data_IF_075661694897
#
_entry.id   IF_075661694897
#
_cell.length_a   1.000
_cell.length_b   1.000
_cell.length_c   1.000
_cell.angle_alpha   90.00
_cell.angle_beta   90.00
_cell.angle_gamma   90.00
#
_symmetry.space_group_name_H-M   'P 1'
#
loop_
_entity.id
_entity.type
_entity.pdbx_description
1 polymer ?
#
# COMPACT_ATOMS: atom_id res chain seq x y z
N UNK A 1 -28.81 -13.53 -5.05
CA UNK A 1 -28.01 -14.30 -3.60
C UNK A 1 -27.81 -15.54 -3.86
N UNK A 2 -28.26 -16.31 -4.40
CA UNK A 2 -27.94 -18.00 -4.28
C UNK A 2 -26.50 -18.12 -5.34
N UNK A 3 -26.78 -17.51 -6.18
CA UNK A 3 -24.82 -17.03 -7.19
C UNK A 3 -24.22 -16.67 -6.11
N UNK A 4 -24.41 -15.69 -5.56
CA UNK A 4 -23.48 -15.11 -5.03
C UNK A 4 -22.45 -15.82 -3.68
N UNK A 5 -23.70 -16.74 -2.93
CA UNK A 5 -23.66 -17.60 -1.65
C UNK A 5 -22.30 -18.88 -2.49
N UNK A 6 -22.08 -18.96 -3.67
CA UNK A 6 -21.43 -20.03 -4.41
C UNK A 6 -20.33 -19.35 -4.57
N UNK A 7 -20.65 -18.45 -5.29
CA UNK A 7 -19.31 -17.46 -6.34
C UNK A 7 -18.40 -17.19 -5.00
N UNK A 8 -18.19 -15.96 -4.14
CA UNK A 8 -17.99 -15.30 -3.09
C UNK A 8 -17.55 -16.18 -2.36
N UNK A 9 -17.57 -17.18 -1.66
CA UNK A 9 -16.82 -18.41 -0.88
C UNK A 9 -15.89 -19.64 -1.74
N UNK A 10 -16.31 -18.96 -2.70
CA UNK A 10 -15.08 -20.23 -3.92
C UNK A 10 -14.07 -18.77 -3.98
N UNK A 11 -14.61 -18.14 -4.65
CA UNK A 11 -13.53 -16.97 -5.06
C UNK A 11 -12.20 -16.76 -3.99
N UNK A 12 -13.05 -16.36 -2.54
CA UNK A 12 -11.87 -16.20 -1.17
C UNK A 12 -10.94 -17.09 -0.94
N UNK A 13 -11.64 -18.69 -1.14
CA UNK A 13 -10.74 -19.53 -0.97
C UNK A 13 -9.67 -19.81 -1.76
N UNK A 14 -10.13 -19.37 -3.37
CA UNK A 14 -8.92 -19.08 -4.58
C UNK A 14 -8.32 -18.52 -4.04
N UNK A 15 -8.50 -17.18 -3.84
CA UNK A 15 -7.78 -15.91 -3.58
C UNK A 15 -6.48 -15.86 -2.74
N UNK A 16 -7.12 -16.34 -1.47
CA UNK A 16 -6.38 -17.12 -0.45
C UNK A 16 -5.16 -18.17 -0.58
N UNK A 17 -5.68 -18.63 -1.25
CA UNK A 17 -4.87 -19.79 -1.41
C UNK A 17 -3.62 -19.28 -2.58
N UNK A 18 -3.72 -18.59 -3.31
CA UNK A 18 -2.87 -17.76 -4.39
C UNK A 18 -1.74 -17.14 -3.65
N UNK A 19 -2.57 -16.47 -2.76
CA UNK A 19 -1.56 -15.24 -2.38
C UNK A 19 -0.77 -16.06 -1.07
N UNK A 20 -1.48 -17.03 -0.26
CA UNK A 20 -0.65 -17.73 0.77
C UNK A 20 0.73 -18.50 -0.38
N UNK A 21 0.24 -19.24 -1.89
CA UNK A 21 1.65 -19.69 -2.40
C UNK A 21 2.42 -18.34 -2.86
N UNK A 22 1.93 -17.66 -3.34
CA UNK A 22 2.64 -16.62 -4.10
C UNK A 22 3.51 -15.86 -2.63
N UNK A 23 3.47 -15.84 -1.52
CA UNK A 23 3.86 -15.40 0.02
C UNK A 23 5.45 -16.58 0.11
N UNK A 24 4.20 -17.75 -0.01
CA UNK A 24 5.63 -18.60 0.26
C UNK A 24 6.20 -18.87 -0.76
N UNK A 25 6.36 -18.38 -1.75
CA UNK A 25 7.26 -17.96 -2.77
C UNK A 25 8.20 -17.50 -3.28
N UNK A 26 7.39 -16.06 -2.88
CA UNK A 26 8.21 -14.97 -2.75
C UNK A 26 8.30 -13.99 -2.23
N UNK A 27 7.48 -13.96 -0.82
CA UNK A 27 7.54 -13.00 0.01
C UNK A 27 9.22 -12.60 0.70
N UNK A 28 9.53 -13.68 0.49
CA UNK A 28 11.41 -13.33 0.70
C UNK A 28 12.33 -13.61 0.31
N UNK A 29 12.02 -13.27 -1.01
CA UNK A 29 13.11 -13.77 -2.07
C UNK A 29 13.60 -12.51 -3.04
N UNK A 30 14.73 -11.99 -2.43
CA UNK A 30 16.14 -10.93 -3.16
C UNK A 30 16.05 -11.16 -4.61
N UNK A 31 16.10 -12.51 -5.00
CA UNK A 31 15.54 -12.77 -6.00
C UNK A 31 14.43 -13.13 -7.08
N UNK A 32 13.32 -12.27 -7.09
CA UNK A 32 12.31 -12.16 -7.47
C UNK A 32 11.88 -12.25 -8.70
N UNK A 33 13.10 -11.29 -9.43
CA UNK A 33 12.92 -11.20 -10.92
C UNK A 33 13.45 -12.37 -11.67
N UNK A 34 14.57 -13.26 -10.63
CA UNK A 34 15.93 -14.39 -11.23
C UNK A 34 14.99 -15.70 -10.70
N UNK A 35 13.72 -15.54 -10.26
CA UNK A 35 13.22 -16.98 -9.98
C UNK A 35 11.69 -17.24 -10.85
N UNK A 36 11.41 -16.23 -11.73
CA UNK A 36 10.63 -16.37 -12.16
C UNK A 36 11.02 -16.39 -13.84
N UNK A 37 11.76 -17.83 -13.69
CA UNK A 37 12.47 -17.43 -15.39
C UNK A 37 11.37 -18.48 -16.18
N UNK A 38 10.62 -18.96 -15.71
CA UNK A 38 9.48 -19.64 -16.91
C UNK A 38 8.23 -18.77 -17.27
N UNK A 39 8.49 -18.58 -18.39
CA UNK A 39 7.30 -17.60 -19.25
C UNK A 39 5.63 -17.73 -18.85
N UNK A 40 5.82 -19.35 -18.26
CA UNK A 40 4.43 -19.62 -17.78
C UNK A 40 4.06 -19.46 -16.23
N UNK A 41 4.82 -19.45 -15.19
CA UNK A 41 4.32 -18.76 -14.01
C UNK A 41 4.33 -16.85 -14.03
N UNK A 42 5.27 -16.70 -15.00
CA UNK A 42 5.09 -14.83 -15.07
C UNK A 42 3.63 -14.67 -15.83
N UNK A 43 2.97 -15.37 -16.28
CA UNK A 43 1.86 -15.38 -17.12
C UNK A 43 0.19 -16.06 -16.16
N UNK A 44 0.87 -16.86 -15.13
CA UNK A 44 0.41 -17.24 -14.39
C UNK A 44 -0.40 -16.08 -12.69
N UNK A 45 0.81 -15.43 -12.32
CA UNK A 45 1.04 -14.65 -11.58
C UNK A 45 -0.06 -13.01 -12.28
N UNK A 46 0.49 -12.56 -13.20
CA UNK A 46 -0.10 -11.74 -13.86
C UNK A 46 -1.55 -12.31 -13.90
N UNK A 47 -2.13 -13.37 -14.45
CA UNK A 47 -3.73 -13.29 -14.59
C UNK A 47 -4.13 -13.30 -12.56
N UNK A 48 -3.54 -13.93 -12.37
CA UNK A 48 -3.98 -14.02 -10.53
C UNK A 48 -3.92 -12.45 -10.21
N UNK A 49 -3.23 -11.78 -10.52
CA UNK A 49 -3.55 -10.65 -10.46
C UNK A 49 -4.50 -9.59 -10.65
N UNK A 50 -4.83 -9.79 -12.33
CA UNK A 50 -5.76 -9.22 -12.62
C UNK A 50 -7.24 -9.81 -12.36
N UNK A 51 -7.40 -11.03 -12.33
CA UNK A 51 -8.47 -11.95 -11.64
C UNK A 51 -8.85 -11.23 -10.16
N UNK A 52 -7.62 -10.88 -9.44
CA UNK A 52 -8.13 -10.20 -8.35
C UNK A 52 -8.79 -9.26 -7.71
N UNK A 53 -7.96 -7.99 -8.63
CA UNK A 53 -8.42 -6.51 -8.80
C UNK A 53 -9.91 -6.20 -9.73
N UNK A 54 -10.05 -7.19 -10.49
CA UNK A 54 -11.44 -7.36 -11.22
C UNK A 54 -12.16 -7.95 -9.85
N UNK A 55 -11.83 -8.99 -9.46
CA UNK A 55 -12.87 -9.32 -8.80
C UNK A 55 -13.25 -8.29 -7.26
N UNK A 56 -12.14 -7.45 -6.60
CA UNK A 56 -12.88 -6.62 -5.56
C UNK A 56 -13.51 -5.54 -6.49
N UNK A 57 -13.25 -5.06 -7.20
CA UNK A 57 -14.01 -4.35 -8.28
C UNK A 57 -15.51 -4.69 -8.20
N UNK A 58 -15.53 -5.73 -8.72
CA UNK A 58 -17.16 -6.12 -8.79
C UNK A 58 -17.78 -6.42 -7.19
N UNK A 59 -16.77 -6.61 -6.31
CA UNK A 59 -17.56 -6.47 -4.70
C UNK A 59 -17.72 -5.23 -4.73
N UNK A 60 -16.94 -4.28 -4.61
CA UNK A 60 -17.21 -2.51 -4.42
C UNK A 60 -18.66 -2.23 -5.10
N UNK A 61 -18.34 -2.70 -6.94
CA UNK A 61 -19.69 -2.27 -7.77
C UNK A 61 -21.07 -2.66 -6.99
N UNK A 62 -21.03 -4.21 -6.59
CA UNK A 62 -22.29 -4.66 -5.90
C UNK A 62 -23.05 -3.70 -4.68
N UNK A 63 -21.39 -3.33 -4.19
CA UNK A 63 -21.80 -2.50 -2.74
C UNK A 63 -22.35 -1.02 -3.11
N UNK A 64 -21.99 -0.57 -4.02
CA UNK A 64 -21.82 1.00 -4.02
C UNK A 64 -22.17 1.00 -5.84
N UNK A 65 -22.96 2.22 -5.59
CA UNK A 65 -23.48 2.64 -7.48
C UNK A 65 -21.97 3.23 -8.02
N UNK A 66 -21.53 3.27 -8.76
CA UNK A 66 -20.55 3.82 -9.41
C UNK A 66 -21.90 4.90 -9.92
N UNK A 67 -21.49 6.37 -9.94
CA UNK A 67 -22.16 7.44 -10.42
C UNK A 67 -21.09 7.27 -12.03
N UNK A 68 -22.35 6.92 -12.97
CA UNK A 68 -21.78 6.70 -14.39
C UNK A 68 -20.98 7.80 -14.82
N UNK A 69 -19.21 6.97 -15.40
CA UNK A 69 -18.76 8.04 -15.90
C UNK A 69 -19.43 8.55 -17.00
N UNK A 70 -19.88 10.11 -16.90
CA UNK A 70 -19.99 10.74 -18.30
C UNK A 70 -18.64 10.38 -19.03
N UNK A 71 -18.96 9.37 -19.89
CA UNK A 71 -17.91 10.21 -20.89
C UNK A 71 -17.89 11.20 -21.52
N UNK A 72 -17.55 12.66 -21.24
CA UNK A 72 -16.90 13.53 -22.53
C UNK A 72 -15.65 12.74 -23.24
N UNK A 73 -15.77 11.89 -24.33
CA UNK A 73 -14.75 12.10 -25.25
C UNK A 73 -14.51 13.24 -25.36
N UNK A 74 -12.75 13.75 -25.00
CA UNK A 74 -11.78 14.09 -24.78
C UNK A 74 -10.82 13.67 -24.86
N UNK A 75 -9.73 13.62 -26.36
CA UNK A 75 -8.51 13.10 -26.49
C UNK A 75 -8.13 13.95 -26.02
N UNK A 76 -6.24 13.81 -25.32
CA UNK A 76 -5.14 14.07 -24.86
C UNK A 76 -4.54 14.22 -23.19
N UNK A 77 -3.69 13.56 -22.89
CA UNK A 77 -2.42 13.61 -22.25
C UNK A 77 -2.93 14.49 -20.98
N UNK A 78 -3.19 14.35 -19.52
CA UNK A 78 -2.87 15.08 -18.49
C UNK A 78 -3.18 14.47 -17.57
N UNK A 79 -2.47 13.81 -16.81
CA UNK A 79 -2.44 12.83 -15.06
C UNK A 79 -3.58 12.80 -14.80
N UNK A 80 -3.66 11.77 -14.55
CA UNK A 80 -5.09 11.20 -13.83
C UNK A 80 -4.73 11.14 -12.44
N UNK A 81 -4.98 12.70 -11.75
CA UNK A 81 -5.61 12.84 -10.44
C UNK A 81 -6.82 12.21 -10.30
N UNK A 82 -7.04 10.77 -9.86
CA UNK A 82 -8.25 10.34 -9.28
C UNK A 82 -8.48 11.24 -8.00
N UNK A 83 -9.53 12.30 -8.39
CA UNK A 83 -10.34 13.37 -7.36
C UNK A 83 -11.71 12.44 -6.74
N UNK A 84 -11.03 11.56 -6.11
CA UNK A 84 -12.37 10.74 -5.44
C UNK A 84 -12.87 12.24 -4.72
N UNK A 85 -13.94 13.12 -5.87
CA UNK A 85 -15.49 13.49 -4.97
C UNK A 85 -16.12 12.98 -3.92
N UNK A 86 -16.23 13.07 -2.50
CA UNK A 86 -16.46 13.41 -1.62
C UNK A 86 -18.16 13.21 -1.56
N UNK A 87 -18.87 12.32 -2.99
CA UNK A 87 -20.10 11.91 -2.65
C UNK A 87 -20.53 10.69 -2.00
N UNK A 88 -20.79 11.24 -1.21
CA UNK A 88 -21.16 10.14 0.13
C UNK A 88 -21.40 8.61 -0.01
N UNK A 89 -20.01 7.97 0.35
CA UNK A 89 -20.10 6.30 0.62
C UNK A 89 -21.46 5.79 0.76
N UNK A 90 -22.67 5.79 -0.24
CA UNK A 90 -23.83 4.92 0.00
C UNK A 90 -24.01 4.09 -0.31
N UNK A 91 -24.20 2.98 0.64
CA UNK A 91 -24.73 1.40 -0.24
C UNK A 91 -25.80 1.67 -1.09
N UNK A 92 -25.90 0.72 -2.00
CA UNK A 92 -27.10 0.43 -2.61
C UNK A 92 -27.58 -0.67 -2.13
N UNK A 93 -29.34 -0.48 -2.29
CA UNK A 93 -30.23 -1.39 -1.62
C UNK A 93 -29.64 -3.00 -1.88
N UNK A 94 -29.15 -3.48 -2.54
CA UNK A 94 -28.43 -4.30 -3.27
C UNK A 94 -27.27 -4.70 -1.95
N UNK A 95 -26.64 -3.84 -1.79
CA UNK A 95 -25.18 -3.73 -0.73
C UNK A 95 -25.79 -3.80 0.79
N UNK A 96 -26.93 -3.31 0.57
CA UNK A 96 -27.48 -3.05 2.32
C UNK A 96 -27.96 -4.62 2.44
N UNK A 97 -28.77 -5.08 1.53
CA UNK A 97 -29.10 -6.72 1.39
C UNK A 97 -27.76 -7.62 1.35
N UNK A 98 -27.48 -7.72 0.53
CA UNK A 98 -26.28 -8.60 0.59
C UNK A 98 -25.09 -8.90 2.21
N UNK A 99 -25.16 -7.35 2.60
CA UNK A 99 -24.28 -7.37 4.06
C UNK A 99 -25.74 -7.58 5.53
N UNK A 100 -27.22 -7.62 5.29
CA UNK A 100 -27.62 -8.23 6.18
C UNK A 100 -27.77 -9.83 5.97
N UNK A 101 -27.73 -10.39 4.98
CA UNK A 101 -27.43 -11.73 4.79
C UNK A 101 -26.77 -12.55 5.28
N UNK A 102 -26.50 -13.18 6.47
CA UNK A 102 -25.86 -13.76 7.19
C UNK A 102 -24.47 -14.54 7.10
N UNK A 103 -24.90 -15.56 5.77
CA UNK A 103 -23.99 -16.53 5.16
C UNK A 103 -23.42 -15.52 4.03
N UNK A 104 -23.35 -14.54 3.74
CA UNK A 104 -22.91 -13.62 2.23
C UNK A 104 -21.88 -13.15 2.99
N UNK A 105 -22.70 -11.77 4.16
CA UNK A 105 -21.97 -11.01 5.00
C UNK A 105 -20.62 -11.59 5.46
N UNK A 106 -20.71 -13.02 6.09
CA UNK A 106 -18.95 -13.21 6.56
C UNK A 106 -18.58 -13.31 5.57
N UNK A 107 -18.30 -13.95 4.49
CA UNK A 107 -17.95 -14.16 3.36
C UNK A 107 -17.32 -12.81 2.72
N UNK A 108 -18.17 -11.51 2.82
CA UNK A 108 -17.43 -10.47 2.31
C UNK A 108 -16.60 -9.67 3.46
N UNK A 109 -16.52 -9.94 4.55
CA UNK A 109 -16.23 -9.44 6.10
C UNK A 109 -15.11 -10.14 5.71
N UNK A 110 -14.62 -11.48 5.27
CA UNK A 110 -13.42 -11.86 5.43
C UNK A 110 -12.66 -11.65 4.10
N UNK A 111 -13.48 -11.47 3.07
CA UNK A 111 -12.89 -10.99 1.69
C UNK A 111 -12.35 -9.88 1.61
N UNK A 112 -12.63 -8.56 2.52
CA UNK A 112 -12.89 -7.29 2.80
C UNK A 112 -11.11 -7.23 3.38
N UNK A 113 -11.38 -8.32 4.78
CA UNK A 113 -10.30 -8.04 5.42
C UNK A 113 -8.95 -9.05 5.23
N UNK A 114 -8.93 -9.88 4.44
CA UNK A 114 -7.77 -10.27 4.11
C UNK A 114 -7.31 -10.11 2.86
N UNK A 115 -8.22 -9.55 2.14
CA UNK A 115 -7.58 -9.00 0.72
C UNK A 115 -6.55 -7.68 1.18
N UNK A 116 -6.71 -6.88 2.38
CA UNK A 116 -5.66 -6.33 2.67
C UNK A 116 -4.42 -6.75 2.84
N UNK A 117 -4.22 -8.04 3.05
CA UNK A 117 -2.76 -8.80 3.14
C UNK A 117 -1.96 -9.17 1.65
N UNK A 118 -3.23 -9.21 0.52
CA UNK A 118 -2.19 -10.12 -0.61
C UNK A 118 -1.41 -9.04 -1.62
N UNK A 119 -0.58 -9.51 -1.83
CA UNK A 119 1.27 -8.66 -2.10
C UNK A 119 0.70 -8.08 -3.47
N UNK A 120 -0.73 -7.08 -3.72
CA UNK A 120 -0.42 -6.09 -5.21
C UNK A 120 -1.01 -4.83 -4.10
N UNK A 121 -0.36 -4.34 -5.09
CA UNK A 121 -0.69 -2.33 -4.41
C UNK A 121 -1.92 -1.89 -4.94
N UNK A 122 -2.28 -2.44 -6.27
CA UNK A 122 -3.28 -1.85 -6.86
C UNK A 122 -4.69 -2.64 -6.24
N UNK A 123 -4.51 -3.49 -5.59
CA UNK A 123 -5.90 -4.82 -5.54
C UNK A 123 -6.03 -4.41 -3.92
N UNK A 124 -5.01 -3.99 -3.09
CA UNK A 124 -5.02 -3.41 -1.96
C UNK A 124 -5.43 -2.03 -1.66
N UNK A 125 -5.60 -1.20 -2.45
CA UNK A 125 -6.46 -0.01 -2.58
C UNK A 125 -7.95 -0.31 -2.77
N UNK A 126 -8.29 -1.19 -3.53
CA UNK A 126 -9.45 -1.74 -3.74
C UNK A 126 -10.22 -2.27 -2.60
N UNK A 127 -9.42 -3.19 -1.61
CA UNK A 127 -9.39 -4.03 -0.82
C UNK A 127 -9.84 -3.03 0.25
N UNK A 128 -9.21 -1.51 0.57
CA UNK A 128 -9.21 -0.78 1.42
C UNK A 128 -10.81 0.15 1.46
N UNK A 129 -10.86 0.11 -0.02
CA UNK A 129 -12.46 0.96 -0.40
C UNK A 129 -13.52 -0.25 0.33
N UNK A 130 -13.31 -1.60 -0.35
CA UNK A 130 -14.57 -2.71 0.33
C UNK A 130 -14.32 -2.72 1.32
N UNK A 131 -13.21 -2.56 2.18
CA UNK A 131 -12.83 -2.45 4.13
C UNK A 131 -14.00 -1.58 4.57
N UNK A 132 -13.82 -0.37 4.28
CA UNK A 132 -14.38 0.77 4.77
C UNK A 132 -16.15 0.67 4.57
N UNK A 133 -16.33 0.44 3.15
CA UNK A 133 -17.88 -0.03 3.46
C UNK A 133 -18.54 -0.94 4.34
N UNK A 134 -17.61 -2.42 4.09
CA UNK A 134 -18.21 -3.10 5.21
C UNK A 134 -17.82 -2.94 6.21
N UNK A 135 -17.03 -2.51 7.01
CA UNK A 135 -16.42 -2.30 8.34
C UNK A 135 -17.80 -0.99 8.82
N UNK A 136 -18.05 0.00 8.25
CA UNK A 136 -19.00 0.81 8.53
C UNK A 136 -20.32 0.56 8.91
N UNK A 137 -20.67 -0.65 7.68
CA UNK A 137 -22.07 -1.44 8.32
C UNK A 137 -22.07 -2.21 9.24
N UNK A 138 -20.90 -3.40 9.72
CA UNK A 138 -20.84 -3.88 10.40
C UNK A 138 -21.11 -3.18 11.40
N UNK A 139 -20.55 -2.00 12.23
CA UNK A 139 -20.20 -1.22 12.94
C UNK A 139 -21.45 -0.53 13.25
N UNK A 140 -22.54 0.52 12.03
CA UNK A 140 -23.47 0.23 12.14
C UNK A 140 -25.02 -0.52 12.65
N UNK A 141 -24.62 -1.93 12.20
CA UNK A 141 -25.35 -2.74 12.69
C UNK A 141 -25.48 -3.08 14.32
N UNK A 142 -23.93 -3.02 14.84
CA UNK A 142 -23.60 -3.80 16.21
C UNK A 142 -22.91 -5.13 16.28
N UNK A 143 -23.01 -5.47 14.52
CA UNK A 143 -22.62 -6.77 14.59
C UNK A 143 -21.30 -7.47 15.19
N UNK A 144 -20.51 -6.30 14.91
CA UNK A 144 -19.30 -6.85 16.24
C UNK A 144 -19.56 -6.99 17.50
N UNK A 145 -19.53 -7.73 18.30
CA UNK A 145 -20.05 -8.44 19.46
C UNK A 145 -19.14 -8.67 20.25
N UNK A 146 -17.95 -9.65 19.68
CA UNK A 146 -17.12 -10.23 20.56
C UNK A 146 -15.49 -9.26 20.29
N UNK A 147 -14.57 -9.72 21.10
CA UNK A 147 -13.64 -9.05 21.29
C UNK A 147 -12.09 -9.82 20.21
N UNK A 148 -12.35 -10.84 19.87
CA UNK A 148 -12.29 -11.46 19.16
C UNK A 148 -12.22 -11.02 17.53
N UNK A 149 -13.41 -11.01 17.18
CA UNK A 149 -13.82 -10.67 15.71
C UNK A 149 -12.91 -9.12 15.50
N UNK A 150 -13.31 -7.76 16.65
CA UNK A 150 -12.76 -6.88 16.79
C UNK A 150 -10.98 -6.80 16.59
N UNK A 151 -10.44 -8.00 17.19
CA UNK A 151 -9.07 -7.78 16.94
C UNK A 151 -8.23 -8.77 15.49
N UNK A 152 -9.49 -9.62 14.77
CA UNK A 152 -9.14 -9.97 13.51
C UNK A 152 -9.24 -8.96 12.46
N UNK A 153 -10.40 -7.82 12.58
CA UNK A 153 -10.45 -6.88 12.00
C UNK A 153 -9.04 -5.41 12.27
N UNK A 154 -8.71 -5.33 13.10
CA UNK A 154 -7.42 -4.37 13.36
C UNK A 154 -6.85 -5.43 12.97
N UNK A 155 -6.44 -6.32 13.43
CA UNK A 155 -5.15 -6.76 12.80
C UNK A 155 -4.79 -7.28 11.60
N UNK A 156 -5.74 -7.67 10.94
CA UNK A 156 -5.97 -7.59 9.36
C UNK A 156 -5.41 -6.30 8.55
N UNK A 157 -5.78 -5.39 8.80
CA UNK A 157 -5.43 -3.81 8.46
C UNK A 157 -3.68 -4.06 9.19
N UNK A 158 -3.66 -4.19 10.27
CA UNK A 158 -1.86 -4.27 10.58
C UNK A 158 -0.98 -5.36 9.39
N UNK A 159 -1.32 -6.03 9.54
CA UNK A 159 -0.83 -7.11 8.48
C UNK A 159 -0.23 -6.74 7.18
N UNK A 160 -1.58 -5.98 7.02
CA UNK A 160 -1.65 -4.58 5.33
C UNK A 160 -0.36 -4.05 5.67
N UNK A 161 -0.76 -3.11 6.23
CA UNK A 161 0.26 -2.23 6.51
C UNK A 161 1.96 -2.65 6.75
N UNK A 162 1.62 -4.18 7.28
CA UNK A 162 3.06 -4.73 7.58
C UNK A 162 3.81 -5.45 5.81
N UNK A 163 2.95 -5.35 5.23
CA UNK A 163 3.37 -5.89 3.83
C UNK A 163 3.51 -5.10 2.52
N UNK A 164 2.22 -4.08 2.79
CA UNK A 164 2.03 -2.77 1.83
C UNK A 164 2.70 -1.41 2.12
N UNK A 165 3.12 -1.62 3.52
CA UNK A 165 3.94 -0.20 4.25
C UNK A 165 4.58 0.32 3.57
N UNK A 166 5.60 -0.44 2.53
CA UNK A 166 6.52 0.36 1.90
C UNK A 166 6.41 1.14 0.61
N UNK A 167 4.78 1.01 0.03
CA UNK A 167 3.99 1.75 -0.92
C UNK A 167 3.69 2.94 -0.42
N UNK A 168 4.29 4.33 -0.65
CA UNK A 168 3.33 5.51 0.12
C UNK A 168 1.73 5.64 0.27
N UNK A 169 1.27 5.47 -1.30
CA UNK A 169 0.01 5.42 -1.52
C UNK A 169 -0.97 4.58 -0.12
N UNK A 170 -0.69 3.47 -0.67
CA UNK A 170 -1.05 2.27 0.07
C UNK A 170 -1.14 2.56 1.95
N UNK A 171 0.14 2.51 1.99
CA UNK A 171 0.82 3.20 3.51
C UNK A 171 -0.11 3.82 4.20
N UNK A 172 -0.42 5.39 3.29
CA UNK A 172 -1.13 6.53 3.48
C UNK A 172 -2.59 6.45 3.62
N UNK A 173 -3.23 5.71 2.39
CA UNK A 173 -4.61 4.74 3.06
C UNK A 173 -4.96 4.03 3.92
N UNK A 174 -3.80 2.72 4.33
CA UNK A 174 -3.81 2.16 5.54
C UNK A 174 -4.04 2.25 6.69
N UNK A 175 -2.90 3.87 6.97
CA UNK A 175 -2.99 4.50 8.19
C UNK A 175 -4.44 4.90 7.97
N UNK A 176 -5.01 5.61 7.61
CA UNK A 176 -6.16 6.65 7.25
C UNK A 176 -7.14 5.82 7.77
N UNK A 177 -7.32 4.25 7.39
CA UNK A 177 -8.45 3.43 7.37
C UNK A 177 -8.38 2.72 9.13
N UNK A 178 -6.94 2.23 9.82
CA UNK A 178 -6.29 1.62 9.96
C UNK A 178 -6.75 3.15 11.77
N UNK A 179 -6.67 4.03 11.31
CA UNK A 179 -7.11 5.21 12.46
C UNK A 179 -8.67 5.05 12.54
N UNK A 180 -9.56 4.83 11.78
CA UNK A 180 -11.17 4.60 11.60
C UNK A 180 -11.13 3.88 12.23
N UNK A 181 -10.52 2.42 11.72
CA UNK A 181 -10.95 0.89 12.71
C UNK A 181 -10.63 1.16 14.16
N UNK A 182 -9.56 1.57 14.54
CA UNK A 182 -8.96 1.69 15.91
C UNK A 182 -10.21 2.50 16.66
N UNK A 183 -10.81 4.05 16.22
CA UNK A 183 -11.38 4.52 16.75
C UNK A 183 -12.79 4.50 17.27
N UNK A 184 -12.97 3.77 16.20
CA UNK A 184 -14.67 2.94 16.28
C UNK A 184 -14.34 1.86 16.97
N UNK A 185 -13.66 0.65 17.28
CA UNK A 185 -13.78 -0.22 17.69
C UNK A 185 -13.50 0.24 19.20
N UNK A 186 -12.67 1.20 19.60
CA UNK A 186 -12.54 1.54 20.87
C UNK A 186 -13.64 2.42 21.64
N UNK A 187 -14.39 2.49 20.59
CA UNK A 187 -16.01 2.99 21.70
C UNK A 187 -16.56 1.71 21.90
N UNK A 188 -16.11 0.68 21.33
CA UNK A 188 -16.98 -0.33 21.47
C UNK A 188 -15.83 -1.57 22.63
N UNK A 189 -14.92 -1.11 22.64
CA UNK A 189 -14.01 -2.43 23.35
C UNK A 189 -12.85 -1.89 23.96
N UNK A 190 -13.44 -1.49 25.42
CA UNK A 190 -11.64 -1.04 25.93
C UNK A 190 -10.20 -1.66 25.98
N UNK A 191 -10.71 -3.24 25.77
CA UNK A 191 -9.27 -3.96 26.21
C UNK A 191 -8.52 -4.00 23.95
N UNK A 192 -8.87 -3.05 22.95
CA UNK A 192 -8.27 -3.41 21.73
C UNK A 192 -6.77 -2.91 22.13
N UNK A 193 -6.65 -1.93 23.43
CA UNK A 193 -5.54 -1.32 23.25
C UNK A 193 -4.08 -2.37 23.59
N UNK A 194 -4.71 -3.68 24.30
CA UNK A 194 -3.93 -4.50 24.35
C UNK A 194 -3.59 -5.35 22.98
N UNK A 195 -4.62 -5.41 22.60
CA UNK A 195 -4.35 -5.91 21.11
C UNK A 195 -3.00 -5.47 20.13
N UNK A 196 -3.40 -4.19 20.12
CA UNK A 196 -2.02 -3.15 19.86
C UNK A 196 -1.23 -3.12 20.09
N UNK A 197 -1.06 -3.11 21.57
CA UNK A 197 0.63 -3.46 21.88
C UNK A 197 0.93 -4.44 22.26
N UNK A 198 -0.03 -5.84 21.79
CA UNK A 198 0.42 -7.07 21.67
C UNK A 198 1.01 -7.64 20.38
N UNK A 199 0.67 -6.92 19.25
CA UNK A 199 0.86 -6.93 18.05
C UNK A 199 1.61 -6.62 17.04
N UNK A 200 2.19 -4.89 17.80
CA UNK A 200 3.36 -4.47 17.47
C UNK A 200 4.21 -3.84 18.49
N UNK A 201 4.22 -4.53 19.24
CA UNK A 201 5.32 -4.50 20.59
C UNK A 201 5.64 -2.85 20.73
N UNK A 202 4.44 -2.20 21.00
CA UNK A 202 4.58 -0.52 20.67
C UNK A 202 4.80 -0.09 22.11
N UNK A 203 5.62 0.91 22.50
CA UNK A 203 5.45 1.81 23.50
C UNK A 203 4.19 2.20 24.72
N UNK A 204 4.16 2.10 25.27
CA UNK A 204 3.17 2.44 26.19
C UNK A 204 2.74 3.65 25.81
N UNK A 205 3.82 4.69 25.80
CA UNK A 205 3.62 6.25 25.74
C UNK A 205 3.23 6.44 24.49
N UNK A 206 3.37 5.51 23.21
CA UNK A 206 2.88 5.96 21.89
C UNK A 206 1.45 5.82 21.88
N UNK A 207 1.00 4.73 22.49
CA UNK A 207 -0.40 4.51 22.96
C UNK A 207 -1.00 6.01 23.24
N UNK A 208 -0.54 6.56 24.50
CA UNK A 208 -0.83 7.65 25.07
C UNK A 208 -1.07 8.32 23.44
N UNK A 209 -0.48 8.77 23.60
CA UNK A 209 -0.56 9.92 22.51
C UNK A 209 -1.55 9.97 21.66
N UNK A 210 -1.36 8.48 21.20
CA UNK A 210 -2.54 8.12 19.81
C UNK A 210 -4.15 7.97 20.53
N UNK A 211 -4.26 7.88 22.24
CA UNK A 211 -5.25 7.82 22.63
C UNK A 211 -5.83 9.40 22.70
N UNK A 212 -4.67 10.85 23.51
CA UNK A 212 -5.09 11.70 23.48
C UNK A 212 -5.27 12.36 22.10
N UNK A 213 -4.66 12.11 21.28
CA UNK A 213 -4.92 12.38 19.59
C UNK A 213 -6.43 12.35 19.04
N UNK A 214 -7.08 10.91 19.49
CA UNK A 214 -8.65 10.81 19.60
C UNK A 214 -9.37 11.58 20.00
N UNK A 215 -9.51 11.68 21.33
CA UNK A 215 -9.88 12.55 22.11
C UNK A 215 -9.87 13.67 22.45
N UNK A 216 -8.93 14.64 21.75
CA UNK A 216 -9.01 15.76 21.39
C UNK A 216 -9.77 16.44 20.77
N UNK A 217 -10.72 17.93 20.92
CA UNK A 217 -11.47 18.40 20.16
C UNK A 217 -10.71 19.90 19.61
N UNK A 218 -9.95 19.17 18.19
CA UNK A 218 -9.65 20.22 17.77
C UNK A 218 -10.04 20.23 15.98
N UNK A 219 -10.00 21.43 15.51
CA UNK A 219 -11.15 21.58 14.23
C UNK A 219 -10.39 20.29 13.32
N UNK A 220 -11.44 20.01 12.47
CA UNK A 220 -11.44 18.38 11.81
C UNK A 220 -10.07 18.04 11.36
N UNK A 221 -9.92 19.12 10.45
CA UNK A 221 -8.64 18.54 9.48
C UNK A 221 -7.51 18.49 9.71
N UNK A 222 -7.36 19.52 10.91
CA UNK A 222 -5.89 19.16 11.52
C UNK A 222 -5.99 17.81 12.65
N UNK A 223 -7.14 17.76 13.39
CA UNK A 223 -7.77 16.12 13.69
C UNK A 223 -6.81 15.43 13.45
N UNK A 224 -7.57 15.19 11.85
CA UNK A 224 -7.07 13.60 11.34
C UNK A 224 -5.73 13.64 10.86
N UNK A 225 -5.03 14.56 10.57
CA UNK A 225 -3.34 14.51 10.46
C UNK A 225 -2.80 14.16 11.89
N UNK A 226 -3.04 14.77 12.66
CA UNK A 226 -2.52 14.39 14.01
C UNK A 226 -2.81 12.82 14.86
N UNK A 227 -3.66 12.18 14.12
CA UNK A 227 -4.41 11.14 14.62
C UNK A 227 -3.67 9.78 13.45
N UNK A 228 -3.51 10.63 12.92
CA UNK A 228 -3.04 9.61 11.64
C UNK A 228 -1.04 9.44 11.75
N UNK A 229 -0.35 10.55 12.04
CA UNK A 229 0.89 10.21 12.63
C UNK A 229 1.27 9.75 13.76
N UNK A 230 0.39 10.18 15.03
CA UNK A 230 0.47 9.37 16.03
C UNK A 230 0.29 7.74 16.27
N UNK A 231 -0.90 7.66 14.96
CA UNK A 231 -1.12 6.12 14.60
C UNK A 231 0.17 5.19 14.00
N UNK A 232 0.61 6.25 13.17
CA UNK A 232 1.80 5.68 12.23
C UNK A 232 3.12 5.90 13.62
N UNK A 233 3.33 6.95 14.28
CA UNK A 233 4.56 6.45 15.39
C UNK A 233 4.20 5.59 16.33
N UNK A 234 2.65 4.87 16.72
CA UNK A 234 2.52 3.87 17.35
C UNK A 234 3.00 2.14 16.57
N UNK A 235 2.70 2.45 15.31
CA UNK A 235 3.14 1.07 14.50
C UNK A 235 4.37 1.53 13.69
N UNK A 236 5.30 2.04 13.99
CA UNK A 236 6.36 2.18 13.38
C UNK A 236 7.32 1.03 13.13
N UNK A 237 7.17 0.61 13.40
CA UNK A 237 7.94 -1.01 13.93
C UNK A 237 7.48 -2.11 13.21
N UNK A 238 6.01 -1.88 12.50
CA UNK A 238 5.86 -3.17 12.06
C UNK A 238 5.44 -2.81 10.46
N UNK A 239 6.00 -1.31 9.84
CA UNK A 239 5.32 -1.05 8.72
C UNK A 239 6.31 -1.21 7.87
N UNK A 240 6.06 -1.77 6.89
CA UNK A 240 6.99 -2.74 5.75
C UNK A 240 7.83 -1.27 5.33
N UNK A 241 9.07 -2.28 5.27
CA UNK A 241 10.37 -1.52 4.60
C UNK A 241 10.83 -1.92 3.34
N UNK A 242 11.08 -1.36 2.37
CA UNK A 242 11.62 -0.97 1.23
C UNK A 242 12.92 -1.78 1.07
N UNK A 243 13.29 -2.68 0.23
CA UNK A 243 14.19 -3.87 0.29
C UNK A 243 15.81 -3.16 0.36
N UNK A 244 15.66 -2.06 -0.10
CA UNK A 244 17.18 -1.31 -0.12
C UNK A 244 17.12 -0.52 1.49
N UNK A 245 16.32 -0.49 2.27
CA UNK A 245 16.08 -0.40 3.72
C UNK A 245 16.73 -1.44 4.60
N UNK A 246 16.54 -2.55 4.07
CA UNK A 246 16.85 -3.57 4.88
C UNK A 246 17.85 -3.69 4.83
N UNK A 247 18.84 -3.79 3.45
CA UNK A 247 19.73 -4.37 3.29
C UNK A 247 20.63 -3.66 3.50
N UNK A 248 20.60 -1.71 3.98
CA UNK A 248 21.33 -0.28 4.69
C UNK A 248 21.94 -0.85 5.56
N UNK A 249 23.28 -2.06 5.69
CA UNK A 249 24.28 -2.12 6.71
C UNK A 249 24.46 -0.82 7.09
N UNK A 250 24.32 -0.23 8.65
CA UNK A 250 24.88 1.05 8.82
C UNK A 250 25.84 0.89 8.45
N UNK A 251 26.12 1.83 7.40
CA UNK A 251 27.85 2.39 6.90
C UNK A 251 27.93 3.59 8.32
N UNK A 252 28.50 3.19 9.19
CA UNK A 252 29.04 3.72 9.89
C UNK A 252 30.50 4.40 9.29
N UNK A 253 30.46 5.35 8.02
CA UNK A 253 32.01 5.68 7.60
C UNK A 253 32.50 6.07 8.70
N UNK A 254 33.52 5.71 8.97
CA UNK A 254 34.89 5.68 9.52
C UNK A 254 35.18 6.94 9.11
N UNK A 255 35.35 8.16 9.82
CA UNK A 255 36.03 9.06 8.81
C UNK A 255 37.00 8.57 8.11
N UNK A 256 36.57 8.84 6.74
CA UNK A 256 37.26 8.21 5.99
C UNK A 256 38.26 9.24 5.57
N UNK A 257 39.85 9.26 5.27
CA UNK A 257 40.53 10.48 4.66
C UNK A 257 40.01 10.81 3.55
N UNK A 258 39.85 11.99 3.72
CA UNK A 258 39.70 13.18 2.74
C UNK A 258 39.74 12.80 1.34
N UNK A 259 39.02 11.88 0.55
CA UNK A 259 40.07 11.96 -1.21
C UNK A 259 40.59 12.77 -1.52
N UNK A 260 41.97 12.85 -2.05
CA UNK A 260 42.93 13.64 -2.40
C UNK A 260 41.89 14.66 -3.97
N UNK A 261 41.70 16.16 -3.60
CA UNK A 261 41.10 16.47 -4.40
C UNK A 261 41.70 16.91 -5.92
N UNK A 262 41.71 15.83 -6.67
CA UNK A 262 42.23 16.23 -8.08
C UNK A 262 42.14 17.85 -7.98
N UNK A 263 43.24 18.68 -7.96
CA UNK A 263 43.04 19.99 -8.38
C UNK A 263 41.74 20.28 -9.76
N UNK A 264 40.93 20.67 -9.35
CA UNK A 264 40.13 21.42 -10.25
C UNK A 264 40.30 22.18 -11.57
N UNK A 265 41.09 21.35 -12.85
CA UNK A 265 41.82 22.30 -13.59
C UNK A 265 40.90 23.83 -14.20
N UNK A 266 41.63 25.07 -13.69
CA UNK A 266 41.25 25.80 -14.16
C UNK A 266 40.69 25.58 -15.97
N UNK A 267 39.27 26.38 -15.22
CA UNK A 267 38.41 26.94 -16.54
C UNK A 267 39.05 27.35 -17.47
N UNK A 268 39.63 26.83 -18.31
CA UNK A 268 40.22 28.04 -19.92
C UNK A 268 38.86 28.77 -19.89
N UNK A 269 38.44 29.29 -20.07
CA UNK A 269 37.40 30.15 -20.90
C UNK A 269 37.93 29.67 -22.56
N UNK A 270 36.79 28.79 -22.98
CA UNK A 270 36.66 28.46 -24.51
C UNK A 270 36.77 29.58 -25.32
N UNK A 271 36.89 30.85 -25.14
CA UNK A 271 36.54 32.45 -25.53
C UNK A 271 37.45 33.31 -25.92
N UNK A 272 38.76 33.10 -25.36
CA UNK A 272 39.82 32.94 -25.51
C UNK A 272 40.88 32.54 -26.39
N UNK A 273 40.82 31.97 -27.32
CA UNK A 273 41.47 31.36 -28.45
C UNK A 273 41.93 32.42 -29.93
N UNK A 274 43.00 33.07 -29.37
CA UNK A 274 43.36 33.87 -30.53
C UNK A 274 43.80 32.27 -31.58
N UNK A 275 43.58 32.79 -32.83
CA UNK A 275 44.07 32.24 -34.18
C UNK A 275 45.41 31.84 -34.36
N UNK A 276 46.02 31.46 -33.73
CA UNK A 276 47.34 30.77 -33.87
C UNK A 276 47.81 30.07 -33.30
N UNK A 277 47.50 28.97 -32.63
CA UNK A 277 48.35 27.98 -32.57
C UNK A 277 47.65 26.63 -32.65
N UNK A 278 48.25 25.46 -33.43
CA UNK A 278 47.77 24.14 -34.09
C UNK A 278 47.27 23.52 -32.31
N UNK A 279 45.98 23.36 -32.61
CA UNK A 279 45.47 22.15 -31.83
C UNK A 279 45.88 21.34 -32.26
N UNK A 280 46.77 20.14 -31.51
CA UNK A 280 47.14 18.98 -31.95
C UNK A 280 46.19 18.11 -32.12
N UNK A 281 45.08 18.53 -32.57
CA UNK A 281 43.71 17.36 -32.91
C UNK A 281 44.62 16.85 -34.20
N UNK A 282 45.11 17.29 -34.92
CA UNK A 282 45.74 16.54 -36.80
C UNK A 282 46.61 15.28 -36.11
N UNK A 283 47.25 15.28 -35.03
CA UNK A 283 48.26 14.13 -34.34
C UNK A 283 47.36 13.09 -34.23
N UNK A 284 45.91 13.15 -33.52
CA UNK A 284 45.21 12.59 -33.28
C UNK A 284 44.81 11.03 -34.20
N UNK A 285 45.12 11.66 -35.64
CA UNK A 285 44.12 10.71 -36.86
C UNK A 285 44.81 10.06 -38.00
N UNK A 286 46.65 10.75 -37.98
CA UNK A 286 47.73 10.71 -38.60
C UNK A 286 48.73 9.11 -37.73
N UNK A 287 47.99 8.05 -38.88
CA UNK A 287 48.51 6.50 -39.23
C UNK A 287 49.77 6.34 -38.67
N UNK A 288 49.27 5.20 -38.15
CA UNK A 288 50.22 4.32 -37.57
C UNK A 288 50.57 3.07 -39.20
N UNK A 289 51.21 4.15 -40.31
CA UNK A 289 52.01 3.34 -41.58
C UNK A 289 53.10 2.89 -40.98
N UNK A 290 53.08 1.39 -40.75
CA UNK A 290 54.56 0.37 -40.86
C UNK A 290 55.04 -0.27 -39.22
N UNK A 291 54.26 -1.80 -39.65
CA UNK A 291 55.35 -3.05 -39.38
C UNK A 291 55.10 -3.98 -40.59
N UNK A 292 55.58 -4.15 -41.01
CA UNK A 292 57.06 -5.41 -41.84
C UNK A 292 57.71 -5.76 -41.11
#
# INVERSE_FOLDING_TARGET
MVFLAGLCPFMLRKLNCIWEIFRSKYGTSVDYEDHLTETEEILEDQLNRVLTREYLSFLVDLLMKQSSCSVTEDYMESEKKIVTNNQSKKLTELGLKILQTESIRAVFVCTAFDSLRWLDTTANIKAILLSELVFDKIMEEGLVQQIQEANYLLQSVLYGIQELGEHEPNLSSLLSFGVHVYEELRHCFQDIQSTLMSSVACNQQSIRKLNEAITETTVKNKKDKLKKEAFKSAIQKIIGKNIGQRHKKDVVIKDLPPLIRLKQKEDSSLLDIEPNDNIGLCNLFSDNQNSC
#
